data_IF_815271831544
#
_entry.id   IF_815271831544
#
_cell.length_a   1.000
_cell.length_b   1.000
_cell.length_c   1.000
_cell.angle_alpha   90.00
_cell.angle_beta   90.00
_cell.angle_gamma   90.00
#
_symmetry.space_group_name_H-M   'P 1'
#
loop_
_entity.id
_entity.type
_entity.pdbx_description
1 polymer ?
#
# COMPACT_ATOMS: atom_id res chain seq x y z
N UNK A 1 6.62 -36.60 12.93
CA UNK A 1 4.99 -36.25 12.35
C UNK A 1 5.25 -34.54 12.80
N UNK A 2 5.93 -34.63 14.62
CA UNK A 2 6.17 -32.76 14.35
C UNK A 2 6.78 -31.67 13.11
N UNK A 3 7.51 -32.58 12.46
CA UNK A 3 8.41 -31.86 11.73
C UNK A 3 8.01 -31.58 10.23
N UNK A 4 6.93 -32.20 10.19
CA UNK A 4 5.97 -31.94 8.97
C UNK A 4 5.10 -30.87 9.11
N UNK A 5 4.48 -30.85 10.04
CA UNK A 5 3.49 -29.72 10.33
C UNK A 5 4.35 -27.84 11.26
N UNK A 6 5.76 -28.12 11.40
CA UNK A 6 6.61 -26.73 11.20
C UNK A 6 7.05 -26.60 9.73
N UNK A 7 7.27 -27.43 9.05
CA UNK A 7 7.55 -26.98 7.58
C UNK A 7 6.36 -26.60 7.18
N UNK A 8 5.12 -27.04 6.74
CA UNK A 8 4.15 -26.22 6.44
C UNK A 8 3.64 -25.13 6.81
N UNK A 9 3.48 -25.25 8.14
CA UNK A 9 3.83 -23.57 8.62
C UNK A 9 4.36 -22.78 8.05
N UNK A 10 5.47 -23.09 8.27
CA UNK A 10 6.60 -22.31 7.78
C UNK A 10 6.29 -21.75 6.01
N UNK A 11 6.28 -22.63 5.21
CA UNK A 11 5.85 -22.32 3.67
C UNK A 11 4.85 -21.42 3.96
N UNK A 12 3.57 -21.75 5.03
CA UNK A 12 2.32 -21.05 4.80
C UNK A 12 2.81 -19.37 4.72
N UNK A 13 3.73 -19.43 5.84
CA UNK A 13 4.05 -17.99 6.22
C UNK A 13 4.88 -17.23 5.39
N UNK A 14 5.99 -17.98 4.73
CA UNK A 14 6.74 -17.43 3.70
C UNK A 14 6.28 -16.83 2.34
N UNK A 15 5.12 -17.85 2.30
CA UNK A 15 3.79 -17.41 0.68
C UNK A 15 3.16 -16.48 1.47
N UNK A 16 2.45 -16.43 2.36
CA UNK A 16 1.90 -15.38 3.05
C UNK A 16 2.62 -14.26 2.79
N UNK A 17 3.60 -13.84 3.90
CA UNK A 17 4.77 -13.08 3.84
C UNK A 17 5.01 -12.05 2.28
N UNK A 18 5.63 -12.91 1.50
CA UNK A 18 5.80 -12.26 0.16
C UNK A 18 4.69 -11.63 -0.49
N UNK A 19 3.54 -12.22 -0.18
CA UNK A 19 2.15 -11.49 -1.27
C UNK A 19 2.06 -10.67 -0.01
N UNK A 20 1.57 -10.34 1.37
CA UNK A 20 0.77 -9.60 2.19
C UNK A 20 2.08 -8.00 1.93
N UNK A 21 2.96 -8.34 1.65
CA UNK A 21 4.08 -7.42 1.56
C UNK A 21 4.44 -6.46 -0.31
N UNK A 22 3.70 -7.63 -0.97
CA UNK A 22 3.79 -6.75 -2.34
C UNK A 22 2.74 -6.20 -2.47
N UNK A 23 1.25 -6.87 -1.57
CA UNK A 23 0.32 -5.88 -1.45
C UNK A 23 0.11 -4.72 -1.24
N UNK A 24 0.65 -5.09 0.03
CA UNK A 24 1.51 -3.55 0.65
C UNK A 24 2.03 -2.58 0.43
N UNK A 25 3.18 -2.65 -0.82
CA UNK A 25 3.90 -2.28 -1.48
C UNK A 25 2.55 -1.70 -2.83
N UNK A 26 2.07 -2.51 -3.34
CA UNK A 26 1.28 -1.43 -4.33
C UNK A 26 0.01 -0.55 -3.73
N UNK A 27 -0.36 -0.76 -2.41
CA UNK A 27 -0.89 0.06 -1.97
C UNK A 27 -0.30 1.64 -1.25
N UNK A 28 0.93 1.33 -1.60
CA UNK A 28 1.53 2.58 -0.78
C UNK A 28 2.05 3.39 -2.02
N UNK A 29 2.24 2.78 -3.56
CA UNK A 29 2.85 3.89 -4.47
C UNK A 29 1.24 3.89 -4.64
N UNK A 30 -0.30 3.21 -4.91
CA UNK A 30 -1.51 4.01 -5.37
C UNK A 30 -1.58 4.89 -4.55
N UNK A 31 -1.81 5.16 -3.37
CA UNK A 31 -1.71 6.06 -2.04
C UNK A 31 -1.06 7.62 -2.47
N UNK A 32 0.87 7.23 -2.47
CA UNK A 32 1.68 8.05 -2.94
C UNK A 32 1.19 8.90 -4.69
N UNK A 33 0.80 7.92 -5.38
CA UNK A 33 -0.13 8.13 -6.36
C UNK A 33 -1.13 9.35 -6.47
N UNK A 34 -2.21 9.09 -5.76
CA UNK A 34 -3.18 9.71 -5.38
C UNK A 34 -2.90 10.85 -5.05
N UNK A 35 -2.01 10.64 -3.29
CA UNK A 35 -1.44 12.49 -3.12
C UNK A 35 -0.66 13.20 -3.99
N UNK A 36 0.15 12.54 -4.96
CA UNK A 36 0.86 13.64 -6.24
C UNK A 36 -0.62 13.98 -6.67
N UNK A 37 -1.49 13.49 -7.46
CA UNK A 37 -2.49 13.68 -8.10
C UNK A 37 -2.77 14.71 -7.48
N UNK A 38 -3.91 15.14 -6.18
CA UNK A 38 -4.23 15.38 -5.27
C UNK A 38 -3.17 16.92 -5.23
N UNK A 39 -1.98 16.56 -5.11
CA UNK A 39 -1.32 18.22 -4.77
C UNK A 39 -1.26 18.66 -5.87
N UNK A 40 -1.11 18.10 -7.10
CA UNK A 40 -1.14 18.53 -8.86
C UNK A 40 -2.20 19.09 -8.89
N UNK A 41 -3.64 18.35 -8.50
CA UNK A 41 -4.51 19.13 -8.38
C UNK A 41 -5.00 20.50 -8.27
N UNK A 42 -4.59 20.88 -7.09
CA UNK A 42 -4.25 21.48 -6.00
C UNK A 42 -4.94 22.96 -5.97
N UNK A 43 -5.66 23.44 -6.76
CA UNK A 43 -5.72 24.81 -7.24
C UNK A 43 -4.87 25.95 -6.68
N UNK A 44 -4.08 26.47 -6.90
CA UNK A 44 -3.08 27.53 -6.56
C UNK A 44 -3.38 29.14 -6.34
N UNK A 45 -4.74 29.33 -6.47
CA UNK A 45 -5.18 30.50 -6.60
C UNK A 45 -6.79 30.74 -6.82
N UNK A 46 -7.49 30.78 -5.94
CA UNK A 46 -8.91 31.21 -5.80
C UNK A 46 -9.15 31.79 -5.00
N UNK A 47 -8.36 32.50 -4.29
CA UNK A 47 -9.19 33.59 -3.71
C UNK A 47 -10.40 34.79 -4.21
N UNK A 48 -11.09 33.97 -3.70
CA UNK A 48 -13.01 33.96 -4.05
C UNK A 48 -13.16 35.29 -2.86
N UNK A 49 -12.84 36.09 -2.46
CA UNK A 49 -13.38 37.18 -1.59
C UNK A 49 -13.41 38.75 -2.32
N UNK A 50 -14.62 38.40 -3.21
CA UNK A 50 -15.02 39.34 -3.19
C UNK A 50 -16.37 39.60 -2.84
N UNK A 51 -16.53 39.89 -1.16
CA UNK A 51 -17.79 40.29 -0.43
C UNK A 51 -17.17 41.60 0.32
#
# INVERSE_FOLDING_TARGET
MCLLIGFLLLTAVLFGVGFALHVLWWIAIVALALWLIGLFVRPRGGRWYYW
#
